data_IF_454133068052
#
_entry.id   IF_454133068052
#
_cell.length_a   1.000
_cell.length_b   1.000
_cell.length_c   1.000
_cell.angle_alpha   90.00
_cell.angle_beta   90.00
_cell.angle_gamma   90.00
#
_symmetry.space_group_name_H-M   'P 1'
#
loop_
_entity.id
_entity.type
_entity.pdbx_description
1 polymer ?
#
# COMPACT_ATOMS: atom_id res chain seq x y z
N UNK A 1 16.12 -18.30 -76.57
CA UNK A 1 15.48 -16.86 -76.25
C UNK A 1 15.46 -17.40 -74.68
N UNK A 2 16.86 -17.05 -74.28
CA UNK A 2 17.02 -15.52 -73.11
C UNK A 2 16.12 -15.55 -72.23
N UNK A 3 16.88 -15.81 -71.35
CA UNK A 3 17.62 -15.14 -69.72
C UNK A 3 16.72 -14.86 -68.98
N UNK A 4 16.67 -14.77 -67.47
CA UNK A 4 15.65 -13.81 -66.46
C UNK A 4 16.53 -12.48 -66.02
N UNK A 5 15.52 -11.70 -65.41
CA UNK A 5 16.24 -10.74 -64.57
C UNK A 5 15.15 -10.24 -63.54
N UNK A 6 15.79 -10.22 -62.39
CA UNK A 6 15.81 -9.46 -61.07
C UNK A 6 14.86 -8.48 -60.72
N UNK A 7 14.28 -8.32 -59.83
CA UNK A 7 14.09 -6.87 -59.31
C UNK A 7 13.45 -6.87 -57.82
N UNK A 8 14.57 -5.98 -57.36
CA UNK A 8 14.91 -6.18 -55.21
C UNK A 8 13.55 -4.65 -55.40
N UNK A 9 12.79 -5.25 -54.34
CA UNK A 9 12.27 -3.79 -53.82
C UNK A 9 12.35 -3.17 -52.51
N UNK A 10 13.78 -2.80 -52.50
CA UNK A 10 13.65 -2.13 -51.40
C UNK A 10 12.76 -0.88 -50.96
N UNK A 11 12.13 -0.72 -49.97
CA UNK A 11 11.12 0.14 -49.17
C UNK A 11 12.00 0.62 -48.21
N UNK A 12 12.48 1.69 -48.27
CA UNK A 12 13.14 2.26 -47.36
C UNK A 12 11.63 2.89 -47.04
N UNK A 13 11.19 3.45 -46.12
CA UNK A 13 9.96 4.56 -45.66
C UNK A 13 11.10 5.22 -44.51
N UNK A 14 11.07 6.42 -45.27
CA UNK A 14 11.21 7.71 -44.43
C UNK A 14 11.14 8.28 -42.99
N UNK A 15 11.27 8.39 -42.09
CA UNK A 15 11.51 9.88 -40.99
C UNK A 15 10.55 10.38 -40.58
N UNK A 16 10.55 11.12 -39.61
CA UNK A 16 9.86 11.92 -39.31
C UNK A 16 8.56 11.78 -38.29
N UNK A 17 8.33 11.82 -37.22
CA UNK A 17 7.36 12.80 -36.15
C UNK A 17 8.75 12.98 -35.16
N UNK A 18 8.96 13.77 -34.48
CA UNK A 18 9.72 14.36 -33.36
C UNK A 18 8.32 14.03 -31.58
N UNK A 19 9.41 13.74 -31.07
CA UNK A 19 8.89 14.34 -29.44
C UNK A 19 7.63 13.66 -29.22
N UNK A 20 7.15 12.83 -28.28
CA UNK A 20 6.77 12.88 -27.10
C UNK A 20 6.96 11.48 -26.19
N UNK A 21 7.65 11.45 -24.84
CA UNK A 21 6.69 10.63 -23.83
C UNK A 21 6.58 9.14 -23.65
N UNK A 22 7.41 8.31 -24.37
CA UNK A 22 7.26 6.68 -24.00
C UNK A 22 7.77 6.52 -22.34
N UNK A 23 6.86 6.66 -21.27
CA UNK A 23 7.30 6.41 -19.89
C UNK A 23 8.15 5.90 -19.47
N UNK A 24 8.89 6.64 -19.08
CA UNK A 24 9.93 5.63 -17.51
C UNK A 24 8.84 5.30 -16.65
N UNK A 25 8.45 3.94 -17.15
CA UNK A 25 8.78 3.00 -16.24
C UNK A 25 9.45 2.93 -15.15
N UNK A 26 8.80 4.02 -14.08
CA UNK A 26 9.37 4.16 -12.51
C UNK A 26 9.05 2.90 -12.36
N UNK A 27 10.10 1.92 -12.39
CA UNK A 27 10.10 0.66 -11.45
C UNK A 27 10.59 1.76 -9.91
N UNK A 28 9.50 1.46 -8.98
CA UNK A 28 9.55 1.86 -7.71
C UNK A 28 10.41 0.81 -7.15
N UNK A 29 11.58 0.97 -7.07
CA UNK A 29 12.69 0.58 -6.37
C UNK A 29 12.38 0.85 -5.13
N UNK A 30 11.62 -0.44 -4.18
CA UNK A 30 11.87 -0.49 -3.03
C UNK A 30 13.47 -0.20 -2.30
N UNK A 31 13.36 0.90 -1.73
CA UNK A 31 14.81 1.82 -1.90
C UNK A 31 15.12 3.04 -1.17
N UNK A 32 14.14 3.53 -1.13
CA UNK A 32 14.11 4.64 0.44
C UNK A 32 12.55 4.75 1.34
N UNK A 33 13.13 3.93 2.71
CA UNK A 33 12.42 4.49 3.68
C UNK A 33 12.31 3.98 4.83
N UNK A 34 13.69 4.70 5.74
CA UNK A 34 14.36 5.29 6.85
C UNK A 34 13.48 6.28 7.18
N UNK A 35 12.13 6.58 6.99
CA UNK A 35 12.06 7.70 7.50
C UNK A 35 10.43 7.92 7.16
N UNK A 36 9.53 8.61 7.36
CA UNK A 36 8.17 7.97 7.81
C UNK A 36 7.71 6.38 7.74
N UNK A 37 7.61 5.56 8.68
CA UNK A 37 7.04 4.51 8.85
C UNK A 37 5.66 4.87 9.08
N UNK A 38 4.75 5.28 7.83
CA UNK A 38 3.78 5.60 7.05
C UNK A 38 2.63 5.25 8.50
N UNK A 39 2.31 5.89 9.12
CA UNK A 39 1.26 6.07 10.01
C UNK A 39 0.34 6.19 8.96
N UNK A 40 -0.23 5.43 8.07
CA UNK A 40 -1.38 5.08 7.66
C UNK A 40 -2.31 4.64 9.08
N UNK A 41 -3.27 5.43 9.01
CA UNK A 41 -3.85 5.08 10.28
C UNK A 41 -4.79 4.26 9.95
N UNK A 42 -3.89 3.24 9.82
CA UNK A 42 -4.70 1.48 9.99
C UNK A 42 -5.99 1.14 10.45
N UNK A 43 -6.50 2.19 10.96
CA UNK A 43 -8.22 3.01 11.33
C UNK A 43 -8.10 3.38 10.04
N UNK A 44 -9.65 3.05 9.09
CA UNK A 44 -10.16 3.62 8.51
C UNK A 44 -11.17 4.75 9.40
N UNK A 45 -10.99 5.90 9.20
CA UNK A 45 -12.42 6.81 10.03
C UNK A 45 -13.54 6.15 10.40
N UNK A 46 -13.65 6.09 11.88
CA UNK A 46 -15.22 5.63 12.22
C UNK A 46 -16.27 5.90 11.13
N UNK A 47 -16.07 7.52 10.46
CA UNK A 47 -17.78 7.41 10.16
C UNK A 47 -17.13 7.39 8.59
N UNK A 48 -16.29 6.79 7.66
CA UNK A 48 -16.28 6.02 6.81
C UNK A 48 -16.50 5.05 6.76
N UNK A 49 -16.77 4.06 8.12
CA UNK A 49 -17.25 2.31 8.31
C UNK A 49 -18.95 2.56 7.92
N UNK A 50 -19.08 3.73 8.71
CA UNK A 50 -20.81 3.86 9.08
C UNK A 50 -20.97 4.54 7.82
N UNK A 51 -20.70 5.00 7.14
CA UNK A 51 -21.21 5.33 5.75
C UNK A 51 -21.74 3.73 4.63
N UNK A 52 -21.29 2.71 5.11
CA UNK A 52 -22.09 1.68 4.25
C UNK A 52 -22.97 0.90 5.35
N UNK A 53 -23.86 1.39 3.76
CA UNK A 53 -25.51 0.56 4.52
C UNK A 53 -25.56 -0.57 5.76
N UNK A 54 -24.14 -1.68 4.77
CA UNK A 54 -24.16 -3.10 5.61
C UNK A 54 -23.70 -2.91 7.12
N UNK A 55 -22.70 -1.51 7.48
CA UNK A 55 -22.24 -1.82 8.65
C UNK A 55 -23.70 -0.87 9.67
N UNK A 56 -24.09 0.40 8.97
CA UNK A 56 -25.11 0.51 9.71
C UNK A 56 -26.28 -0.35 9.88
N UNK A 57 -26.62 -1.30 9.04
CA UNK A 57 -27.64 -2.59 9.67
C UNK A 57 -26.57 -3.34 10.63
N UNK A 58 -25.78 -3.35 10.63
CA UNK A 58 -25.01 -4.51 11.25
C UNK A 58 -25.18 -4.27 13.01
N UNK A 59 -24.58 -2.96 13.17
CA UNK A 59 -24.93 -1.87 14.32
C UNK A 59 -26.23 -1.43 14.43
N UNK A 60 -26.91 -2.31 13.85
CA UNK A 60 -28.91 -1.44 14.30
C UNK A 60 -28.90 0.28 14.31
N UNK A 61 -28.41 0.99 13.42
CA UNK A 61 -28.48 2.44 13.19
C UNK A 61 -29.76 2.93 12.95
N UNK A 62 -31.19 3.76 13.77
CA UNK A 62 -32.26 3.72 13.96
C UNK A 62 -32.26 5.25 13.01
N UNK A 63 -33.38 5.43 12.38
CA UNK A 63 -33.33 6.63 11.38
C UNK A 63 -33.15 7.65 12.10
N UNK A 64 -33.04 8.63 13.23
CA UNK A 64 -33.32 9.57 13.58
C UNK A 64 -31.40 9.85 13.73
N UNK A 65 -30.75 8.55 13.81
CA UNK A 65 -29.34 8.72 14.02
C UNK A 65 -28.72 8.76 12.31
N UNK A 66 -29.19 8.22 11.92
CA UNK A 66 -28.80 8.20 10.35
C UNK A 66 -28.62 9.99 9.89
N UNK A 67 -30.30 10.63 10.60
CA UNK A 67 -30.06 11.82 10.01
C UNK A 67 -29.05 12.62 10.73
N UNK A 68 -28.80 12.30 12.03
CA UNK A 68 -27.63 12.81 12.91
C UNK A 68 -26.11 12.72 11.79
N UNK A 69 -25.93 11.46 11.56
CA UNK A 69 -24.82 10.59 10.55
C UNK A 69 -24.19 11.71 9.57
N UNK A 70 -25.54 11.89 8.76
CA UNK A 70 -25.42 12.36 7.67
C UNK A 70 -25.38 14.03 7.41
N UNK A 71 -25.34 14.70 9.02
CA UNK A 71 -24.83 16.21 9.12
C UNK A 71 -23.44 16.10 9.50
N UNK A 72 -23.35 15.07 10.47
CA UNK A 72 -21.93 14.89 10.92
C UNK A 72 -20.97 14.84 9.50
N UNK A 73 -21.13 13.74 8.77
CA UNK A 73 -20.65 13.80 6.93
C UNK A 73 -20.61 15.07 6.13
N UNK A 74 -21.58 15.71 6.33
CA UNK A 74 -21.63 17.17 6.08
C UNK A 74 -20.83 18.56 6.33
N UNK A 75 -20.69 18.37 7.55
CA UNK A 75 -20.03 19.11 8.39
C UNK A 75 -18.43 19.09 8.64
N UNK A 76 -18.27 17.37 8.16
CA UNK A 76 -16.89 17.25 8.04
C UNK A 76 -16.49 16.91 6.22
N UNK A 77 -17.06 17.07 5.75
CA UNK A 77 -16.68 17.48 4.38
C UNK A 77 -16.81 18.69 3.99
N UNK A 78 -17.53 19.40 4.80
CA UNK A 78 -17.63 21.32 4.52
C UNK A 78 -15.87 21.71 5.36
N UNK A 79 -15.58 21.35 6.32
CA UNK A 79 -14.15 21.06 6.90
C UNK A 79 -12.88 20.78 6.39
N UNK A 80 -13.43 19.64 5.30
CA UNK A 80 -12.12 18.91 4.48
C UNK A 80 -11.89 19.80 3.18
N UNK A 81 -12.89 20.45 2.82
CA UNK A 81 -13.28 21.52 1.27
C UNK A 81 -12.06 22.84 2.18
N UNK A 82 -13.04 23.23 3.00
CA UNK A 82 -12.20 24.40 3.38
C UNK A 82 -10.52 23.96 3.98
N UNK A 83 -10.15 23.23 4.61
CA UNK A 83 -8.75 22.37 4.82
C UNK A 83 -8.06 22.68 3.37
N UNK A 84 -8.65 21.93 2.37
CA UNK A 84 -8.13 22.14 0.68
C UNK A 84 -7.80 23.22 0.53
N UNK A 85 -8.98 24.30 0.64
CA UNK A 85 -8.46 25.93 -0.14
C UNK A 85 -7.59 26.21 1.05
N UNK A 86 -7.42 26.28 2.21
CA UNK A 86 -6.42 26.68 2.96
C UNK A 86 -5.14 26.47 2.35
N UNK A 87 -4.91 25.16 2.12
CA UNK A 87 -3.88 24.13 1.36
C UNK A 87 -3.73 24.38 0.39
N UNK A 88 -4.15 25.04 -0.57
CA UNK A 88 -3.93 25.57 -1.71
C UNK A 88 -3.10 26.87 -1.80
N UNK A 89 -3.76 27.93 -0.83
CA UNK A 89 -3.39 29.00 -0.42
C UNK A 89 -2.39 29.12 -0.08
N UNK A 90 -1.98 28.36 0.72
CA UNK A 90 -0.42 28.67 1.76
C UNK A 90 0.77 28.41 1.02
N UNK A 91 0.88 28.30 -0.43
CA UNK A 91 1.82 28.54 -1.24
C UNK A 91 3.17 27.11 -0.42
N UNK A 92 2.63 26.14 0.03
CA UNK A 92 3.58 25.44 1.11
C UNK A 92 4.80 24.83 0.03
N UNK A 93 5.86 25.19 -0.65
CA UNK A 93 6.71 24.55 -1.29
C UNK A 93 7.66 23.76 -1.19
N UNK A 94 7.63 23.50 0.11
CA UNK A 94 8.24 22.04 0.75
C UNK A 94 7.14 20.80 0.81
N UNK A 95 7.35 19.75 -0.17
CA UNK A 95 6.59 18.56 0.05
C UNK A 95 6.34 17.53 1.12
N UNK A 96 7.21 17.70 1.81
CA UNK A 96 7.29 17.65 3.09
C UNK A 96 6.53 17.61 4.64
N UNK A 97 6.69 19.57 4.56
CA UNK A 97 5.91 20.28 5.41
C UNK A 97 4.81 20.13 5.27
N UNK A 98 4.18 20.46 4.07
CA UNK A 98 3.05 20.24 2.84
C UNK A 98 2.15 18.59 3.53
N UNK A 99 2.61 18.07 3.53
CA UNK A 99 2.51 16.69 3.84
C UNK A 99 2.12 16.28 5.24
N UNK A 100 2.84 17.08 6.21
CA UNK A 100 2.93 16.83 7.39
C UNK A 100 1.70 17.75 8.25
N UNK A 101 1.17 19.29 7.43
CA UNK A 101 0.61 20.05 7.72
C UNK A 101 -0.87 19.00 7.49
N UNK A 102 -1.01 18.81 6.28
CA UNK A 102 -1.84 17.63 5.43
C UNK A 102 -2.98 16.64 6.48
N UNK A 103 -1.27 16.30 7.42
CA UNK A 103 -1.90 14.77 8.14
C UNK A 103 -2.30 15.11 9.13
N UNK A 104 -1.85 16.14 10.09
CA UNK A 104 -2.52 16.95 11.39
C UNK A 104 -3.45 17.82 11.56
N UNK A 105 -4.44 18.23 9.82
CA UNK A 105 -5.43 18.89 10.03
C UNK A 105 -6.49 17.49 9.97
N UNK A 106 -6.24 16.43 9.06
CA UNK A 106 -7.00 14.98 8.77
C UNK A 106 -7.00 14.38 10.39
N UNK A 107 -6.25 14.94 11.19
CA UNK A 107 -6.57 14.49 12.20
C UNK A 107 -7.02 14.91 13.11
N UNK A 108 -6.79 16.33 13.40
CA UNK A 108 -7.86 17.11 14.18
C UNK A 108 -9.30 17.11 13.53
N UNK A 109 -9.92 16.72 12.19
CA UNK A 109 -10.89 16.43 11.50
C UNK A 109 -11.81 15.21 11.75
N UNK A 110 -10.11 14.04 12.03
CA UNK A 110 -11.08 12.93 12.18
C UNK A 110 -11.64 12.69 13.58
N UNK A 111 -10.17 13.16 14.47
CA UNK A 111 -10.83 13.04 16.19
C UNK A 111 -12.67 13.76 16.56
N UNK A 112 -12.39 15.14 16.02
CA UNK A 112 -13.78 15.41 15.97
C UNK A 112 -14.72 14.94 15.83
N UNK A 113 -14.52 14.26 14.69
CA UNK A 113 -16.12 13.26 13.70
C UNK A 113 -16.41 11.48 14.40
N UNK A 114 -15.01 11.08 15.30
CA UNK A 114 -14.92 10.20 15.74
C UNK A 114 -15.60 10.48 17.40
N UNK A 115 -15.47 11.96 17.85
CA UNK A 115 -15.86 12.08 19.11
C UNK A 115 -17.65 12.28 18.67
N UNK A 116 -17.50 13.32 17.97
CA UNK A 116 -19.50 13.54 17.64
C UNK A 116 -20.10 12.08 17.13
N UNK A 117 -19.71 10.88 16.38
CA UNK A 117 -20.11 10.04 16.26
C UNK A 117 -19.87 8.44 17.35
N UNK A 118 -19.13 9.24 18.11
CA UNK A 118 -18.72 8.55 19.51
C UNK A 118 -20.39 8.91 20.75
N UNK A 119 -20.36 9.71 20.57
CA UNK A 119 -22.08 10.72 21.36
C UNK A 119 -23.32 10.14 20.74
N UNK A 120 -23.16 9.96 19.32
CA UNK A 120 -24.24 9.72 19.37
C UNK A 120 -24.67 8.09 18.92
N UNK A 121 -23.33 7.04 18.89
CA UNK A 121 -24.49 5.89 19.37
C UNK A 121 -24.44 5.21 20.57
N UNK A 122 -25.04 4.31 20.89
CA UNK A 122 -26.01 3.91 22.11
C UNK A 122 -24.42 2.65 22.39
N UNK A 123 -24.23 1.95 23.39
CA UNK A 123 -23.26 1.27 24.37
C UNK A 123 -23.38 0.18 23.40
N UNK A 124 -24.52 -0.25 23.01
CA UNK A 124 -24.20 -1.87 22.31
C UNK A 124 -23.67 -1.75 21.00
N UNK A 125 -23.68 -0.31 20.08
CA UNK A 125 -23.43 -0.06 19.02
C UNK A 125 -22.39 0.15 18.92
N UNK A 126 -21.61 0.88 20.12
CA UNK A 126 -20.08 0.81 20.04
C UNK A 126 -19.49 -0.32 20.50
N UNK A 127 -19.79 -1.34 20.75
CA UNK A 127 -19.20 -2.75 21.25
C UNK A 127 -19.35 -3.36 19.93
N UNK A 128 -20.74 -3.49 19.74
CA UNK A 128 -20.34 -4.07 18.46
C UNK A 128 -19.39 -3.47 17.33
N UNK A 129 -19.60 -2.18 16.86
CA UNK A 129 -18.53 -1.42 16.22
C UNK A 129 -16.65 -1.52 16.32
N UNK A 130 -16.78 -2.09 17.47
CA UNK A 130 -15.50 -2.56 17.84
C UNK A 130 -15.14 -3.44 17.88
N UNK A 131 -16.15 -4.62 17.96
CA UNK A 131 -15.68 -6.03 17.66
C UNK A 131 -15.75 -6.12 16.00
N UNK A 132 -16.06 -5.78 14.72
CA UNK A 132 -16.17 -5.47 13.87
C UNK A 132 -15.14 -5.06 13.01
N UNK A 133 -14.57 -3.81 13.72
CA UNK A 133 -12.87 -3.18 13.43
C UNK A 133 -12.25 -4.43 14.42
N UNK A 134 -12.19 -4.71 15.02
CA UNK A 134 -11.06 -6.09 15.28
C UNK A 134 -11.00 -7.67 14.37
N UNK A 135 -12.30 -8.02 13.70
CA UNK A 135 -12.19 -9.11 12.84
C UNK A 135 -11.74 -8.30 11.68
N UNK A 136 -12.06 -7.32 11.34
CA UNK A 136 -11.85 -6.53 9.67
C UNK A 136 -10.13 -6.03 9.84
N UNK A 137 -9.55 -6.03 11.31
CA UNK A 137 -8.23 -6.13 11.69
C UNK A 137 -7.40 -7.56 11.34
N UNK A 138 -8.03 -8.21 12.01
CA UNK A 138 -7.81 -9.94 11.70
C UNK A 138 -7.72 -10.16 10.42
N UNK A 139 -9.10 -10.29 9.57
CA UNK A 139 -8.92 -10.30 8.33
C UNK A 139 -8.03 -9.90 7.77
N UNK A 140 -8.13 -8.31 7.81
CA UNK A 140 -6.68 -7.54 6.66
C UNK A 140 -5.48 -7.95 7.36
N UNK A 141 -4.85 -8.43 8.34
CA UNK A 141 -3.72 -9.23 9.05
C UNK A 141 -2.96 -9.96 8.05
N UNK A 142 -3.97 -10.41 6.84
CA UNK A 142 -3.37 -11.60 5.94
C UNK A 142 -2.12 -11.60 5.53
N UNK A 143 -1.24 -13.09 5.45
CA UNK A 143 -0.11 -13.21 5.24
C UNK A 143 1.17 -13.00 5.87
N UNK A 144 0.75 -12.63 7.29
CA UNK A 144 1.38 -12.45 8.31
C UNK A 144 1.84 -11.00 8.80
N UNK A 145 1.08 -9.89 8.20
CA UNK A 145 1.28 -8.73 8.22
C UNK A 145 -0.18 -7.93 9.66
N UNK A 146 0.85 -7.20 10.14
CA UNK A 146 -0.56 -6.61 11.23
C UNK A 146 -0.94 -7.59 12.18
N UNK A 147 -0.75 -9.03 12.16
CA UNK A 147 -1.59 -9.52 13.29
C UNK A 147 -1.04 -9.45 14.90
N UNK A 148 0.12 -9.17 14.64
CA UNK A 148 0.60 -8.57 16.13
C UNK A 148 0.19 -7.84 16.36
N UNK A 149 -0.29 -6.51 15.38
CA UNK A 149 -0.96 -4.99 15.66
C UNK A 149 -2.04 -5.02 16.09
N UNK A 150 -2.98 -6.20 15.26
CA UNK A 150 -4.20 -6.60 15.85
C UNK A 150 -4.33 -7.03 17.36
N UNK A 151 -3.76 -7.99 18.25
CA UNK A 151 -3.86 -8.43 19.08
C UNK A 151 -3.40 -7.55 19.96
N UNK A 152 -2.23 -6.78 19.76
CA UNK A 152 -1.17 -6.03 20.58
C UNK A 152 -1.70 -4.96 20.98
N UNK A 153 -3.07 -4.25 20.16
CA UNK A 153 -3.50 -3.02 20.87
C UNK A 153 -4.50 -3.22 22.45
N UNK A 154 -3.93 -2.27 22.98
CA UNK A 154 -3.93 -2.02 24.61
C UNK A 154 -5.53 -2.37 24.73
N UNK A 155 -6.76 -2.46 24.44
CA UNK A 155 -7.95 -2.52 24.86
C UNK A 155 -7.96 -4.57 24.75
N UNK A 156 -7.35 -4.92 23.82
CA UNK A 156 -7.73 -6.39 23.06
C UNK A 156 -6.84 -7.02 23.42
N UNK A 157 -5.35 -6.81 24.13
CA UNK A 157 -4.49 -7.08 24.36
C UNK A 157 -4.75 -7.35 26.26
N UNK A 158 -5.49 -6.42 26.64
CA UNK A 158 -6.03 -6.79 28.36
C UNK A 158 -6.54 -7.17 28.55
N UNK A 159 -7.79 -7.47 27.15
CA UNK A 159 -8.89 -8.56 27.12
C UNK A 159 -8.45 -9.98 27.33
N UNK A 160 -7.42 -10.51 26.33
CA UNK A 160 -7.08 -11.22 25.99
C UNK A 160 -5.85 -12.09 27.20
N UNK A 161 -5.06 -11.00 28.01
CA UNK A 161 -4.38 -10.80 29.08
C UNK A 161 -3.05 -11.64 28.51
N UNK A 162 -3.09 -10.62 27.05
CA UNK A 162 -1.72 -10.94 26.71
C UNK A 162 -0.47 -10.18 27.25
N UNK A 163 0.17 -10.18 27.83
CA UNK A 163 1.64 -10.08 28.54
C UNK A 163 2.84 -9.56 27.70
N UNK A 164 3.38 -8.44 28.12
CA UNK A 164 4.57 -7.75 27.42
C UNK A 164 5.20 -8.89 26.15
N UNK A 165 5.79 -10.02 27.17
CA UNK A 165 6.72 -11.28 26.93
C UNK A 165 5.96 -11.58 25.21
N UNK A 166 4.45 -11.91 25.36
CA UNK A 166 3.70 -12.19 24.19
C UNK A 166 3.44 -11.63 23.43
N UNK A 167 2.89 -10.12 23.27
CA UNK A 167 3.18 -9.00 22.83
C UNK A 167 4.85 -9.36 22.04
N UNK A 168 6.04 -9.02 22.69
CA UNK A 168 7.37 -9.05 22.04
C UNK A 168 7.37 -10.55 21.11
N UNK A 169 6.94 -11.60 21.85
CA UNK A 169 7.37 -12.76 20.61
C UNK A 169 6.26 -13.11 19.62
N UNK A 170 4.80 -12.40 19.49
CA UNK A 170 4.03 -12.50 18.43
C UNK A 170 4.85 -11.52 17.59
N UNK A 171 5.49 -10.17 17.68
CA UNK A 171 6.05 -9.30 16.96
C UNK A 171 7.53 -10.27 16.44
N UNK A 172 8.14 -11.28 16.59
CA UNK A 172 9.18 -11.76 16.46
C UNK A 172 8.78 -13.16 15.37
N UNK A 173 7.76 -13.62 15.88
CA UNK A 173 6.76 -14.63 14.61
C UNK A 173 6.55 -13.92 13.80
N UNK A 174 5.87 -12.53 13.89
CA UNK A 174 5.36 -11.90 12.69
C UNK A 174 6.16 -11.38 11.36
N UNK A 175 7.51 -11.42 12.12
CA UNK A 175 8.62 -11.18 11.43
C UNK A 175 9.59 -11.87 10.54
N UNK A 176 9.56 -13.34 11.48
CA UNK A 176 9.45 -14.77 11.06
C UNK A 176 8.72 -15.39 9.27
N UNK A 177 7.79 -15.03 9.61
CA UNK A 177 6.14 -15.37 9.26
C UNK A 177 7.00 -14.62 7.87
N UNK A 178 7.14 -13.38 7.60
CA UNK A 178 6.81 -12.00 7.00
C UNK A 178 8.43 -12.38 6.17
N UNK A 179 9.87 -12.87 6.76
CA UNK A 179 10.41 -13.26 6.07
C UNK A 179 10.05 -14.37 4.83
N UNK A 180 10.14 -15.21 5.65
CA UNK A 180 9.55 -16.73 5.59
C UNK A 180 8.83 -16.59 4.09
N UNK A 181 7.40 -16.03 4.01
CA UNK A 181 6.57 -15.15 3.15
C UNK A 181 7.27 -14.87 1.84
N UNK A 182 8.51 -13.70 2.15
CA UNK A 182 9.06 -13.25 0.92
C UNK A 182 9.75 -14.13 0.60
N UNK A 183 10.78 -15.11 0.59
CA UNK A 183 11.35 -15.98 0.16
C UNK A 183 10.41 -17.00 -0.29
N UNK A 184 9.47 -17.21 -0.39
CA UNK A 184 8.45 -18.22 -1.28
C UNK A 184 7.92 -17.28 -2.04
N UNK A 185 7.62 -15.92 -1.99
CA UNK A 185 6.61 -15.58 -2.87
C UNK A 185 8.07 -15.15 -4.18
N UNK A 186 9.54 -15.16 -3.66
CA UNK A 186 10.28 -14.91 -4.70
C UNK A 186 10.45 -16.15 -5.64
N UNK A 187 10.59 -17.49 -4.88
CA UNK A 187 10.62 -18.48 -5.84
C UNK A 187 9.63 -18.81 -6.48
N UNK A 188 8.27 -18.44 -6.09
CA UNK A 188 6.97 -18.77 -6.94
C UNK A 188 6.80 -17.74 -8.15
N UNK A 189 7.40 -16.66 -8.08
CA UNK A 189 7.36 -15.69 -9.32
C UNK A 189 8.38 -15.80 -9.96
N UNK A 190 9.74 -16.55 -9.62
CA UNK A 190 10.60 -17.06 -10.44
C UNK A 190 10.23 -17.84 -11.58
N UNK A 191 9.59 -18.60 -10.73
CA UNK A 191 9.29 -20.50 -11.29
C UNK A 191 8.06 -19.67 -12.64
N UNK A 192 7.02 -18.85 -12.27
CA UNK A 192 5.96 -18.40 -12.43
C UNK A 192 6.23 -17.69 -13.74
N UNK A 193 7.38 -16.68 -13.88
CA UNK A 193 8.15 -16.08 -15.06
C UNK A 193 9.00 -17.55 -16.00
N UNK A 194 9.53 -18.45 -15.61
CA UNK A 194 10.20 -19.14 -16.39
C UNK A 194 8.88 -20.22 -16.73
N UNK A 195 7.63 -20.46 -16.65
CA UNK A 195 7.04 -21.23 -16.66
C UNK A 195 6.03 -20.11 -18.01
N UNK A 196 5.58 -19.26 -17.60
CA UNK A 196 5.09 -18.30 -18.49
C UNK A 196 6.17 -18.02 -19.84
N UNK A 197 7.36 -17.80 -19.37
CA UNK A 197 8.34 -17.17 -20.64
C UNK A 197 8.34 -18.78 -22.01
N UNK A 198 7.94 -19.40 -21.48
CA UNK A 198 8.77 -21.06 -22.08
C UNK A 198 7.43 -21.34 -22.95
N UNK A 199 5.85 -20.86 -21.88
CA UNK A 199 4.83 -20.74 -22.70
C UNK A 199 4.74 -19.94 -24.32
N UNK A 200 5.29 -18.74 -23.71
CA UNK A 200 5.24 -17.51 -24.82
C UNK A 200 5.81 -18.10 -26.02
N UNK A 201 7.18 -18.51 -25.05
CA UNK A 201 8.38 -18.65 -26.53
C UNK A 201 7.95 -20.08 -27.42
N UNK A 202 6.92 -20.90 -26.46
CA UNK A 202 6.55 -22.02 -27.44
C UNK A 202 6.17 -21.07 -29.52
N UNK A 203 4.33 -20.22 -28.84
CA UNK A 203 4.44 -19.78 -30.24
C UNK A 203 5.48 -19.40 -30.94
N UNK A 204 6.64 -18.95 -31.05
CA UNK A 204 6.96 -18.42 -31.80
C UNK A 204 7.96 -19.85 -32.74
N UNK A 205 8.33 -19.92 -33.24
CA UNK A 205 8.94 -20.36 -34.76
C UNK A 205 10.23 -20.62 -34.47
N UNK A 206 11.06 -22.06 -34.65
CA UNK A 206 12.47 -22.11 -34.00
C UNK A 206 13.27 -20.53 -35.42
N UNK A 207 12.91 -20.17 -36.35
CA UNK A 207 13.80 -18.95 -37.04
C UNK A 207 13.89 -17.56 -36.05
N UNK A 208 12.15 -17.45 -35.40
CA UNK A 208 12.38 -16.45 -34.39
C UNK A 208 12.76 -16.58 -33.49
N UNK A 209 12.78 -17.58 -32.70
CA UNK A 209 13.48 -17.87 -31.70
C UNK A 209 14.90 -17.79 -31.82
N UNK A 210 15.78 -18.28 -32.98
CA UNK A 210 16.73 -17.91 -32.90
C UNK A 210 17.32 -16.63 -33.32
N UNK A 211 16.48 -15.62 -34.12
CA UNK A 211 16.35 -14.58 -34.08
C UNK A 211 16.75 -13.40 -32.80
N UNK A 212 15.85 -14.01 -31.97
CA UNK A 212 15.62 -13.33 -30.73
C UNK A 212 16.92 -13.56 -29.82
N UNK A 213 17.31 -14.52 -30.13
CA UNK A 213 18.91 -15.13 -28.91
C UNK A 213 19.53 -14.36 -29.79
N UNK A 214 19.68 -14.02 -30.96
CA UNK A 214 20.79 -12.83 -31.14
C UNK A 214 20.33 -11.51 -30.81
N UNK A 215 19.58 -10.86 -30.96
CA UNK A 215 18.41 -9.75 -30.49
C UNK A 215 19.00 -9.30 -28.85
N UNK A 216 18.95 -10.70 -28.28
CA UNK A 216 18.84 -10.47 -26.85
C UNK A 216 20.55 -10.66 -26.13
N UNK A 217 21.04 -11.08 -27.01
CA UNK A 217 22.58 -11.44 -26.91
C UNK A 217 22.65 -12.31 -25.22
N UNK A 218 24.15 -12.10 -24.99
CA UNK A 218 24.24 -12.55 -23.68
C UNK A 218 23.42 -12.09 -22.19
N UNK A 219 22.76 -13.49 -21.08
CA UNK A 219 22.50 -12.87 -20.43
C UNK A 219 22.71 -11.87 -19.44
N UNK A 220 22.02 -10.58 -19.34
CA UNK A 220 22.13 -9.90 -18.12
C UNK A 220 21.63 -10.43 -16.81
N UNK A 221 22.86 -9.91 -15.97
CA UNK A 221 22.59 -10.70 -14.33
C UNK A 221 22.88 -8.71 -13.53
N UNK A 222 21.59 -9.11 -12.93
CA UNK A 222 21.56 -7.46 -11.92
C UNK A 222 22.13 -8.10 -10.80
N UNK A 223 22.69 -7.15 -10.17
CA UNK A 223 23.64 -7.48 -8.88
C UNK A 223 22.75 -6.73 -8.29
N UNK A 224 21.80 -7.59 -7.30
CA UNK A 224 20.83 -7.46 -6.66
C UNK A 224 21.98 -5.99 -5.31
N UNK A 225 21.13 -4.96 -5.51
CA UNK A 225 21.88 -3.79 -4.80
C UNK A 225 21.53 -3.68 -3.25
N UNK A 226 22.00 -3.99 -2.21
CA UNK A 226 21.88 -4.08 -0.86
C UNK A 226 22.19 -2.93 -0.34
N UNK A 227 20.88 -2.34 -0.03
CA UNK A 227 21.28 -1.03 0.77
C UNK A 227 22.37 -1.33 2.46
N UNK A 228 23.11 -0.75 2.30
CA UNK A 228 24.41 -0.76 3.05
C UNK A 228 23.09 -0.21 4.53
N UNK A 229 23.49 -1.81 5.60
CA UNK A 229 22.53 -1.83 6.50
C UNK A 229 23.83 -0.94 7.72
N UNK A 230 22.54 0.25 8.17
CA UNK A 230 23.89 1.17 8.88
C UNK A 230 23.88 0.49 10.77
N UNK A 231 25.22 -0.15 10.71
CA UNK A 231 24.95 -0.41 11.77
C UNK A 231 24.66 0.65 13.13
N UNK A 232 23.51 -0.04 14.09
CA UNK A 232 23.30 0.66 14.62
C UNK A 232 24.44 1.55 15.55
N UNK A 233 23.87 3.02 16.00
CA UNK A 233 24.51 3.61 16.28
C UNK A 233 25.13 3.33 18.15
N UNK A 234 26.11 3.08 18.00
CA UNK A 234 26.28 2.78 19.63
C UNK A 234 26.11 3.89 20.68
N UNK A 235 25.24 3.59 21.30
CA UNK A 235 24.82 4.32 22.38
C UNK A 235 26.03 4.29 23.89
N UNK A 236 27.15 5.33 23.26
CA UNK A 236 27.60 5.95 24.47
C UNK A 236 27.01 5.83 25.60
N UNK A 237 27.22 5.15 26.76
CA UNK A 237 26.52 5.24 28.53
C UNK A 237 27.51 6.68 28.34
N UNK A 238 26.90 7.36 28.29
CA UNK A 238 27.97 8.87 29.37
C UNK A 238 27.58 8.32 30.71
N UNK A 239 28.49 7.73 31.51
CA UNK A 239 29.25 7.34 32.79
C UNK A 239 28.20 8.03 33.65
N UNK A 240 27.75 7.90 34.66
CA UNK A 240 27.73 8.63 35.85
C UNK A 240 28.80 8.59 36.89
#
# INVERSE_FOLDING_TARGET
MFRPTSLAFVAALALVCASQASAQVVVQGGGAAGGARGYYPNSQPLMYLLYYPQMQKEIEIIDDQKVELEKIQKEMQAKMSEAYKTFGDAKIEDPQERQKKYMEIYQDISKETDEQVNKLLLPHQKKQLTQIMLQMKLQQSGYGYGFAGALGGDDVAKELGITDAQKEELRKKEEEVRAGMQKKYQEFYKKLQEETTKELMSVLTPAQRKKLEELTGAKFQWQQWQPAVQPPAKVEKKGD
#
